data_IF_489453877954
#
_entry.id   IF_489453877954
#
_cell.length_a   1.000
_cell.length_b   1.000
_cell.length_c   1.000
_cell.angle_alpha   90.00
_cell.angle_beta   90.00
_cell.angle_gamma   90.00
#
_symmetry.space_group_name_H-M   'P 1'
#
loop_
_entity.id
_entity.type
_entity.pdbx_description
1 polymer ?
#
# COMPACT_ATOMS: atom_id res chain seq x y z
N UNK A 1 23.80 14.64 19.61
CA UNK A 1 23.01 15.32 19.12
C UNK A 1 21.68 15.22 18.81
N UNK A 2 20.89 15.24 19.70
CA UNK A 2 18.99 15.24 19.39
C UNK A 2 18.66 15.95 18.15
N UNK A 3 18.75 15.26 16.83
CA UNK A 3 17.79 15.90 15.54
C UNK A 3 16.73 16.79 16.35
N UNK A 4 16.83 18.05 15.58
CA UNK A 4 15.38 18.92 15.88
C UNK A 4 13.95 18.02 15.85
N UNK A 5 13.52 17.86 16.54
CA UNK A 5 11.81 17.71 16.84
C UNK A 5 11.22 18.27 15.44
N UNK A 6 11.44 17.81 14.24
CA UNK A 6 10.47 18.33 13.15
C UNK A 6 8.72 18.32 14.02
N UNK A 7 8.16 19.02 14.08
CA UNK A 7 7.02 18.80 14.75
C UNK A 7 6.45 18.01 13.50
N UNK A 8 5.42 17.22 13.99
CA UNK A 8 5.33 15.71 13.09
C UNK A 8 3.46 16.37 12.71
N UNK A 9 3.38 16.61 11.31
CA UNK A 9 2.41 17.39 10.85
C UNK A 9 1.32 16.59 11.21
N UNK A 10 0.29 17.77 11.18
CA UNK A 10 -0.89 17.26 11.20
C UNK A 10 -2.07 16.49 9.91
N UNK A 11 -1.51 15.56 9.71
CA UNK A 11 -2.11 15.00 8.54
C UNK A 11 -3.77 14.89 7.69
N UNK A 12 -4.43 14.91 9.11
CA UNK A 12 -5.63 15.48 9.06
C UNK A 12 -6.16 16.58 8.29
N UNK A 13 -5.00 17.74 8.08
CA UNK A 13 -5.58 18.89 7.56
C UNK A 13 -5.55 19.06 5.84
N UNK A 14 -4.65 18.17 5.12
CA UNK A 14 -4.60 17.95 3.41
C UNK A 14 -4.06 16.42 3.57
N UNK A 15 -4.77 16.29 2.06
CA UNK A 15 -4.29 14.85 1.13
C UNK A 15 -2.88 15.24 0.52
N UNK A 16 -2.46 14.47 1.00
CA UNK A 16 -0.31 14.12 0.80
C UNK A 16 -0.31 13.18 -0.54
N UNK A 17 0.56 13.03 -1.12
CA UNK A 17 0.82 12.22 -2.18
C UNK A 17 0.22 11.01 -2.18
N UNK A 18 1.25 10.42 -1.05
CA UNK A 18 0.47 8.71 -0.61
C UNK A 18 -0.95 8.46 -0.19
N UNK A 19 -1.86 9.53 -0.06
CA UNK A 19 -3.25 9.63 0.37
C UNK A 19 -3.88 9.24 -1.29
N UNK A 20 -3.22 10.19 -2.19
CA UNK A 20 -3.94 9.96 -3.95
C UNK A 20 -4.72 8.89 -4.31
N UNK A 21 -3.27 7.32 -3.56
CA UNK A 21 -3.38 6.48 -4.37
C UNK A 21 -4.52 5.69 -3.72
N UNK A 22 -4.85 5.70 -2.55
CA UNK A 22 -5.85 5.59 -1.67
C UNK A 22 -7.39 5.69 -2.64
N UNK A 23 -7.25 7.23 -2.81
CA UNK A 23 -8.69 8.10 -3.38
C UNK A 23 -8.66 7.41 -5.19
N UNK A 24 -7.55 7.10 -5.93
CA UNK A 24 -7.62 6.34 -6.98
C UNK A 24 -7.41 5.01 -6.77
N UNK A 25 -8.17 3.72 -6.10
CA UNK A 25 -8.31 2.88 -5.92
C UNK A 25 -6.87 1.77 -6.21
N UNK A 26 -5.55 2.28 -6.20
CA UNK A 26 -4.55 1.80 -6.81
C UNK A 26 -3.73 1.42 -5.37
N UNK A 27 -4.08 1.84 -4.30
CA UNK A 27 -2.90 1.93 -2.73
C UNK A 27 -3.50 0.72 -2.77
N UNK A 28 -2.13 -0.34 -2.07
CA UNK A 28 -2.39 -1.71 -1.84
C UNK A 28 -2.21 -2.23 -0.10
N UNK A 29 -2.57 -0.55 0.36
CA UNK A 29 -2.39 -0.75 1.71
C UNK A 29 -3.87 -0.15 2.33
N UNK A 30 -4.48 0.26 1.72
CA UNK A 30 -5.65 1.24 2.10
C UNK A 30 -6.23 1.53 1.10
N UNK A 31 -7.88 1.55 1.20
CA UNK A 31 -9.17 1.86 0.14
C UNK A 31 -9.61 3.33 0.49
N UNK A 32 -10.18 3.70 -0.20
CA UNK A 32 -11.00 5.30 0.44
C UNK A 32 -11.47 5.84 1.72
N UNK A 33 -11.96 4.19 1.81
CA UNK A 33 -12.76 4.35 3.35
C UNK A 33 -11.85 4.33 4.81
N UNK A 34 -10.43 3.49 4.19
CA UNK A 34 -9.58 3.72 4.94
C UNK A 34 -8.71 4.90 5.17
N UNK A 35 -8.68 5.66 4.35
CA UNK A 35 -8.43 7.02 4.22
C UNK A 35 -9.18 8.07 4.74
N UNK A 36 -10.70 7.98 4.33
CA UNK A 36 -11.27 8.43 5.32
C UNK A 36 -11.18 8.91 6.81
N UNK A 37 -11.47 7.52 7.02
CA UNK A 37 -11.34 7.03 8.57
C UNK A 37 -9.90 7.98 9.06
N UNK A 38 -8.90 7.92 8.29
CA UNK A 38 -7.75 8.63 8.55
C UNK A 38 -7.82 9.99 8.88
N UNK A 39 -8.32 10.77 7.92
CA UNK A 39 -8.80 12.18 7.73
C UNK A 39 -9.46 12.75 8.77
N UNK A 40 -10.38 11.79 9.55
CA UNK A 40 -11.40 12.26 10.55
C UNK A 40 -11.19 11.63 12.01
N UNK A 41 -10.11 10.70 11.92
CA UNK A 41 -9.47 9.88 13.44
C UNK A 41 -8.06 9.34 13.05
N UNK A 42 -7.26 10.61 13.43
CA UNK A 42 -6.05 9.56 13.07
C UNK A 42 -5.45 8.62 13.58
N UNK A 43 -4.89 7.68 13.06
CA UNK A 43 -4.05 6.41 13.54
C UNK A 43 -2.70 6.95 14.02
N UNK A 44 -2.83 5.83 15.41
CA UNK A 44 -1.28 5.71 15.72
C UNK A 44 -0.86 5.36 15.02
N UNK A 45 0.36 5.41 14.75
CA UNK A 45 1.35 4.96 13.77
C UNK A 45 2.10 3.82 14.58
N UNK A 46 1.24 2.70 15.04
CA UNK A 46 1.79 1.46 15.41
C UNK A 46 1.96 0.36 14.44
N UNK A 47 2.88 -0.72 14.16
CA UNK A 47 3.39 -2.26 13.70
C UNK A 47 4.62 -2.13 12.92
N UNK A 48 4.40 -3.07 12.32
CA UNK A 48 5.67 -3.63 11.06
C UNK A 48 5.85 -2.09 10.11
N UNK A 49 4.75 -1.30 9.91
CA UNK A 49 5.58 -0.29 8.60
C UNK A 49 5.65 0.91 9.24
N UNK A 50 5.42 0.98 10.91
CA UNK A 50 6.08 2.51 11.32
C UNK A 50 7.15 1.46 11.24
N UNK A 51 8.08 0.92 11.86
CA UNK A 51 9.61 0.47 11.82
C UNK A 51 10.41 0.43 10.03
N UNK A 52 9.25 0.24 8.96
CA UNK A 52 9.66 0.55 8.02
C UNK A 52 10.24 1.61 7.22
N UNK A 53 8.89 2.44 7.56
CA UNK A 53 9.05 3.95 7.41
C UNK A 53 10.45 4.21 8.48
N UNK A 54 10.67 4.50 9.49
CA UNK A 54 11.55 4.85 10.42
C UNK A 54 12.78 4.51 9.79
N UNK A 55 12.92 3.38 9.14
CA UNK A 55 14.12 2.83 9.12
C UNK A 55 14.39 3.42 7.59
N UNK A 56 13.61 3.84 6.69
CA UNK A 56 13.58 4.56 5.03
C UNK A 56 13.98 5.74 5.44
N UNK A 57 13.30 6.80 6.63
CA UNK A 57 13.31 7.88 6.50
C UNK A 57 14.98 8.36 7.89
N UNK A 58 15.66 7.27 8.21
CA UNK A 58 17.07 6.96 8.29
C UNK A 58 18.10 6.69 7.30
N UNK A 59 17.83 6.23 6.37
CA UNK A 59 18.39 5.76 4.85
C UNK A 59 18.48 6.95 4.11
N UNK A 60 17.49 7.61 3.73
CA UNK A 60 17.07 8.89 3.38
C UNK A 60 18.59 9.74 3.47
N UNK A 61 19.18 10.38 4.28
CA UNK A 61 20.71 10.94 4.07
C UNK A 61 21.69 10.55 3.65
N UNK A 62 21.19 9.24 3.54
CA UNK A 62 22.87 8.11 2.89
C UNK A 62 22.62 8.38 1.67
N UNK A 63 21.32 7.85 1.01
CA UNK A 63 20.85 7.96 -0.04
C UNK A 63 21.18 8.91 -1.01
N UNK A 64 20.95 10.20 -0.08
CA UNK A 64 21.18 11.56 -1.14
C UNK A 64 23.00 11.88 -1.16
N UNK A 65 23.27 11.05 -0.66
CA UNK A 65 24.97 11.43 -0.48
C UNK A 65 24.96 10.36 -1.31
N UNK A 66 24.97 8.80 -1.64
CA UNK A 66 24.53 8.46 -2.86
C UNK A 66 24.53 8.89 -4.25
N UNK A 67 23.22 9.36 -4.35
CA UNK A 67 22.61 10.64 -5.59
C UNK A 67 23.85 11.68 -5.68
N UNK A 68 24.23 12.29 -5.02
CA UNK A 68 25.75 13.61 -5.31
C UNK A 68 27.08 12.75 -5.62
N UNK A 69 27.35 11.62 -4.92
CA UNK A 69 28.15 11.05 -5.43
C UNK A 69 28.35 10.36 -7.22
N UNK A 70 27.26 8.98 -7.35
CA UNK A 70 26.98 8.51 -8.33
C UNK A 70 26.04 9.18 -9.51
N UNK A 71 25.63 10.08 -9.37
CA UNK A 71 24.43 10.76 -10.47
C UNK A 71 25.00 12.71 -10.53
N UNK A 72 26.27 13.03 -9.64
CA UNK A 72 26.44 14.67 -9.70
C UNK A 72 25.26 15.74 -9.75
N UNK A 73 24.00 15.20 -8.58
CA UNK A 73 23.04 15.87 -8.61
C UNK A 73 23.17 17.04 -7.69
N UNK A 74 23.01 17.94 -7.89
CA UNK A 74 23.01 19.15 -7.07
C UNK A 74 21.77 19.39 -6.35
N UNK A 75 21.40 19.11 -5.32
CA UNK A 75 20.79 18.65 -3.61
C UNK A 75 20.48 20.01 -3.32
N UNK A 76 19.90 20.94 -3.86
CA UNK A 76 19.21 22.40 -2.78
C UNK A 76 18.59 22.46 -1.52
N UNK A 77 17.68 21.76 -1.82
CA UNK A 77 17.16 21.28 -0.22
C UNK A 77 16.22 19.79 -0.07
N UNK A 78 15.77 19.50 1.24
CA UNK A 78 15.30 18.11 1.46
C UNK A 78 14.50 18.35 2.34
N UNK A 79 13.13 17.18 2.48
CA UNK A 79 12.31 17.22 4.13
C UNK A 79 11.58 18.27 3.64
N UNK A 80 11.64 19.07 2.39
CA UNK A 80 10.37 20.38 2.22
C UNK A 80 9.20 19.40 2.28
N UNK A 81 8.18 20.55 2.86
CA UNK A 81 6.76 20.98 2.03
C UNK A 81 6.21 22.11 1.36
N UNK A 82 5.34 21.43 0.48
CA UNK A 82 4.77 22.67 -0.60
C UNK A 82 3.08 21.96 -0.47
N UNK A 83 2.52 23.49 -0.37
CA UNK A 83 1.31 23.48 -0.01
C UNK A 83 0.79 23.71 -1.43
N UNK A 84 -0.22 23.45 -1.83
CA UNK A 84 -1.13 23.72 -3.26
C UNK A 84 -1.33 25.22 -3.10
N UNK A 85 -1.38 25.80 -4.19
CA UNK A 85 -1.30 27.30 -4.38
C UNK A 85 -2.73 27.31 -4.36
N UNK A 86 -3.50 26.60 -5.24
CA UNK A 86 -5.06 26.72 -5.32
C UNK A 86 -5.52 26.23 -4.53
N UNK A 87 -5.02 25.29 -4.15
CA UNK A 87 -6.39 24.09 -3.12
C UNK A 87 -5.50 23.74 -1.83
N UNK A 88 -5.83 24.86 -0.91
CA UNK A 88 -4.82 24.45 0.09
C UNK A 88 -4.86 23.34 1.34
N UNK A 89 -5.58 22.29 0.56
CA UNK A 89 -5.69 21.00 1.38
C UNK A 89 -5.03 20.09 0.34
N UNK A 90 -3.93 20.36 -0.44
CA UNK A 90 -3.38 19.23 -1.39
C UNK A 90 -2.01 20.01 -0.45
N UNK A 91 -1.08 18.92 -0.09
CA UNK A 91 -0.07 19.68 -0.06
C UNK A 91 1.16 18.11 -0.17
N UNK A 92 2.55 18.22 -0.99
CA UNK A 92 3.18 17.28 -1.30
C UNK A 92 4.92 17.71 -0.51
N UNK A 93 4.81 16.36 0.33
CA UNK A 93 6.17 16.17 0.61
C UNK A 93 7.32 15.35 0.18
N UNK A 94 8.18 16.43 -0.76
CA UNK A 94 8.90 15.76 -1.57
C UNK A 94 10.51 15.48 -0.50
N UNK A 95 11.26 13.97 -0.99
CA UNK A 95 12.37 14.08 -0.44
C UNK A 95 13.31 14.78 -0.46
N UNK A 96 13.40 15.58 -1.64
CA UNK A 96 14.70 16.43 -2.31
C UNK A 96 14.03 17.43 -3.14
N UNK A 97 15.05 18.28 -3.24
CA UNK A 97 14.69 19.57 -4.54
C UNK A 97 16.15 19.74 -4.97
N UNK A 98 16.39 18.83 -6.32
CA UNK A 98 17.52 19.18 -7.47
C UNK A 98 17.37 20.82 -8.18
N UNK A 99 18.18 21.29 -8.30
CA UNK A 99 18.63 22.42 -9.08
C UNK A 99 19.52 22.22 -10.16
N UNK A 100 19.30 22.52 -11.20
CA UNK A 100 20.33 23.46 -12.71
C UNK A 100 19.82 24.65 -12.97
N UNK A 101 20.76 25.49 -12.91
CA UNK A 101 20.38 26.48 -13.40
C UNK A 101 19.20 27.19 -12.01
N UNK A 102 18.36 27.75 -13.13
CA UNK A 102 16.99 28.12 -12.24
C UNK A 102 16.01 27.02 -12.78
N UNK A 103 16.31 26.01 -13.55
CA UNK A 103 15.32 24.87 -13.51
C UNK A 103 15.18 24.24 -12.06
N UNK A 104 14.28 23.30 -11.54
CA UNK A 104 13.83 23.04 -10.10
C UNK A 104 13.33 21.71 -10.52
N UNK A 105 13.67 20.46 -9.83
CA UNK A 105 12.99 19.22 -10.04
C UNK A 105 13.03 18.50 -9.01
N UNK A 106 11.86 17.19 -8.39
CA UNK A 106 11.44 16.74 -7.86
C UNK A 106 12.45 15.99 -7.17
N UNK A 107 12.62 14.91 -6.16
CA UNK A 107 13.12 14.08 -6.03
C UNK A 107 12.57 13.30 -4.99
N UNK A 108 12.26 12.01 -4.93
CA UNK A 108 11.64 10.80 -4.84
C UNK A 108 12.16 9.84 -4.29
N UNK A 109 12.77 9.18 -3.16
CA UNK A 109 13.57 8.10 -2.57
C UNK A 109 12.71 6.94 -2.16
N UNK A 110 13.04 5.82 -2.53
CA UNK A 110 12.18 4.61 -2.29
C UNK A 110 13.43 4.22 -2.04
N UNK A 111 13.08 3.02 -0.44
CA UNK A 111 13.73 1.39 -0.04
C UNK A 111 12.51 0.73 -0.27
N UNK A 112 13.16 -0.22 -1.31
CA UNK A 112 12.36 -1.06 -1.63
C UNK A 112 12.87 -2.64 -1.27
N UNK A 113 12.09 -3.43 -0.93
CA UNK A 113 12.62 -4.61 -0.35
C UNK A 113 12.90 -5.58 -1.80
N UNK A 114 13.82 -6.56 -1.70
CA UNK A 114 14.62 -7.16 -2.73
C UNK A 114 13.46 -7.90 -3.49
N UNK A 115 12.45 -8.76 -3.04
CA UNK A 115 11.68 -9.40 -3.33
C UNK A 115 10.30 -8.63 -4.53
N UNK A 116 10.33 -7.26 -4.13
CA UNK A 116 9.57 -6.23 -5.04
C UNK A 116 9.95 -5.43 -6.22
N UNK A 117 11.43 -5.73 -6.14
CA UNK A 117 11.81 -5.11 -7.18
C UNK A 117 11.22 -5.30 -8.75
N UNK A 118 10.29 -7.20 -8.76
CA UNK A 118 9.79 -7.18 -10.19
C UNK A 118 8.71 -6.47 -10.34
N UNK A 119 8.30 -5.62 -9.20
CA UNK A 119 7.03 -4.73 -9.47
C UNK A 119 7.82 -3.26 -10.12
N UNK A 120 8.94 -3.00 -10.38
CA UNK A 120 9.62 -2.03 -10.93
C UNK A 120 9.94 -2.42 -12.38
N UNK A 121 10.01 -1.47 -12.81
CA UNK A 121 9.91 -1.84 -14.73
C UNK A 121 11.51 -1.64 -14.92
N UNK A 122 12.13 -1.48 -16.05
CA UNK A 122 13.43 -1.12 -17.17
C UNK A 122 14.04 0.15 -15.95
N UNK A 123 14.90 0.36 -15.58
CA UNK A 123 15.87 1.67 -15.00
C UNK A 123 15.94 2.34 -16.24
N UNK A 124 15.75 3.47 -15.52
CA UNK A 124 16.02 5.14 -16.50
C UNK A 124 14.24 4.84 -17.12
N UNK A 125 13.26 4.83 -16.74
CA UNK A 125 12.21 4.65 -17.54
C UNK A 125 11.11 5.07 -16.32
N UNK A 126 10.16 5.25 -16.87
CA UNK A 126 9.02 5.73 -15.78
C UNK A 126 8.10 4.90 -15.56
N UNK A 127 8.38 3.27 -15.38
CA UNK A 127 7.58 2.36 -15.25
C UNK A 127 7.77 2.01 -13.47
N UNK A 128 7.12 2.76 -12.79
CA UNK A 128 6.92 2.48 -11.48
C UNK A 128 5.41 2.10 -11.30
N UNK A 129 5.12 1.28 -9.64
CA UNK A 129 4.23 0.97 -9.54
C UNK A 129 3.15 2.22 -9.17
N UNK A 130 2.04 1.45 -9.95
CA UNK A 130 1.08 2.70 -9.89
C UNK A 130 0.81 3.72 -8.85
N UNK A 131 0.75 3.48 -7.26
CA UNK A 131 1.14 4.18 -6.53
C UNK A 131 1.52 5.26 -6.26
N UNK A 132 2.76 4.42 -6.92
CA UNK A 132 4.02 5.50 -6.61
C UNK A 132 3.89 6.46 -7.90
N UNK A 133 3.78 6.29 -8.86
CA UNK A 133 3.15 6.95 -10.17
C UNK A 133 2.17 8.02 -9.83
N UNK A 134 1.14 7.88 -8.90
CA UNK A 134 0.24 8.34 -8.54
C UNK A 134 1.03 9.29 -7.26
N UNK A 135 1.61 8.99 -6.51
CA UNK A 135 2.45 9.90 -5.39
C UNK A 135 3.50 11.28 -6.31
N UNK A 136 4.04 10.47 -7.12
CA UNK A 136 4.88 11.50 -8.11
C UNK A 136 4.52 13.01 -8.80
N UNK A 137 3.21 12.18 -9.46
CA UNK A 137 2.22 13.19 -9.88
C UNK A 137 1.08 14.16 -9.11
N UNK A 138 1.18 13.66 -8.46
CA UNK A 138 0.22 14.65 -7.36
C UNK A 138 1.73 15.44 -6.82
N UNK A 139 2.98 15.11 -6.55
CA UNK A 139 4.02 15.95 -5.95
C UNK A 139 4.23 17.06 -7.01
N UNK A 140 4.26 16.69 -8.28
CA UNK A 140 4.57 17.57 -9.79
C UNK A 140 3.31 18.60 -9.52
N UNK A 141 2.03 18.01 -9.48
CA UNK A 141 1.02 18.94 -9.50
C UNK A 141 0.94 20.25 -8.41
N UNK A 142 1.25 19.83 -7.10
CA UNK A 142 1.50 20.77 -6.23
C UNK A 142 2.67 21.67 -5.89
N UNK A 143 3.67 21.33 -6.67
CA UNK A 143 5.03 21.82 -6.75
C UNK A 143 5.00 22.51 -8.28
N UNK A 144 4.35 22.35 -8.99
CA UNK A 144 4.34 23.02 -10.09
C UNK A 144 5.51 22.45 -11.01
N UNK A 145 6.39 22.00 -10.83
CA UNK A 145 8.15 21.22 -11.55
C UNK A 145 7.02 20.44 -12.67
N UNK A 146 7.93 20.17 -13.66
CA UNK A 146 8.21 19.00 -14.71
C UNK A 146 8.46 18.00 -15.08
N UNK A 147 9.54 17.70 -13.57
CA UNK A 147 10.32 16.39 -13.78
C UNK A 147 9.83 16.18 -12.38
N UNK A 148 10.19 14.58 -11.76
CA UNK A 148 10.90 13.84 -10.75
C UNK A 148 11.13 13.31 -11.00
N UNK A 149 12.69 13.06 -10.05
CA UNK A 149 13.31 12.10 -10.39
C UNK A 149 13.65 11.01 -9.47
N UNK A 150 12.98 9.64 -9.56
CA UNK A 150 12.86 8.52 -8.28
C UNK A 150 13.89 7.98 -8.57
N UNK A 151 14.87 7.56 -7.15
CA UNK A 151 15.72 6.66 -6.64
C UNK A 151 15.24 5.43 -5.83
N UNK A 152 14.98 4.41 -6.20
CA UNK A 152 14.73 3.09 -5.70
C UNK A 152 16.07 2.46 -5.25
N UNK A 153 15.97 2.37 -3.78
CA UNK A 153 17.52 1.59 -3.40
C UNK A 153 16.29 0.15 -3.23
N UNK A 154 17.12 -0.83 -3.99
CA UNK A 154 16.56 -1.94 -4.11
C UNK A 154 18.16 -2.91 -3.50
N UNK A 155 18.16 -3.40 -2.39
CA UNK A 155 19.05 -4.17 -1.45
C UNK A 155 20.52 -2.87 -1.16
N UNK A 156 21.36 -3.21 -2.07
CA UNK A 156 22.44 -2.12 -1.99
C UNK A 156 22.64 -0.96 -3.61
N UNK A 157 21.97 -1.65 -4.48
CA UNK A 157 21.78 -1.07 -5.95
C UNK A 157 21.26 0.44 -5.53
N UNK A 158 21.65 1.48 -6.15
CA UNK A 158 20.53 2.81 -6.32
C UNK A 158 19.93 2.64 -7.81
N UNK A 159 18.41 2.75 -7.73
CA UNK A 159 18.21 2.49 -9.47
C UNK A 159 17.59 3.82 -9.70
N UNK A 160 17.99 4.68 -10.43
CA UNK A 160 17.12 5.51 -11.21
C UNK A 160 15.66 5.85 -12.15
N UNK A 161 15.46 6.47 -12.25
CA UNK A 161 13.66 6.52 -12.90
C UNK A 161 13.59 8.02 -13.09
N UNK A 162 12.99 8.25 -14.18
CA UNK A 162 12.07 9.51 -14.27
C UNK A 162 10.91 9.99 -14.61
N UNK A 163 10.18 10.72 -14.23
CA UNK A 163 8.86 10.84 -14.35
C UNK A 163 8.62 11.96 -14.87
N UNK A 164 8.07 12.32 -15.96
CA UNK A 164 7.34 13.53 -16.56
C UNK A 164 6.16 13.75 -16.04
N UNK A 165 5.72 15.05 -16.00
CA UNK A 165 4.80 16.15 -15.45
C UNK A 165 3.43 15.27 -16.65
N UNK A 166 2.05 14.51 -16.42
CA UNK A 166 0.98 14.54 -16.72
C UNK A 166 0.14 15.39 -16.20
N UNK A 167 -0.01 16.22 -17.23
CA UNK A 167 -1.05 17.42 -16.75
C UNK A 167 -2.41 16.96 -16.77
N UNK A 168 -2.51 15.79 -17.81
CA UNK A 168 -4.33 15.17 -17.87
C UNK A 168 -4.57 14.52 -16.82
N UNK A 169 -3.31 13.54 -16.22
CA UNK A 169 -3.63 12.71 -15.31
C UNK A 169 -3.46 13.49 -13.87
N UNK A 170 -2.80 15.25 -13.72
CA UNK A 170 -3.06 15.46 -12.59
C UNK A 170 -4.11 16.20 -12.36
N UNK A 171 -5.15 16.42 -13.71
CA UNK A 171 -6.05 16.88 -13.35
C UNK A 171 -6.88 16.30 -12.82
N UNK A 172 -7.12 14.97 -13.26
CA UNK A 172 -7.89 14.19 -12.97
C UNK A 172 -7.80 13.92 -11.78
N UNK A 173 -6.53 13.71 -10.87
CA UNK A 173 -6.07 13.44 -9.67
C UNK A 173 -6.67 14.57 -8.53
N UNK A 174 -6.56 15.94 -9.12
CA UNK A 174 -6.95 16.88 -8.44
C UNK A 174 -8.67 16.79 -8.21
N UNK A 175 -9.30 16.60 -9.09
CA UNK A 175 -10.33 16.67 -9.44
C UNK A 175 -11.46 15.27 -8.23
N UNK A 176 -10.67 14.16 -8.14
CA UNK A 176 -11.04 13.63 -7.52
C UNK A 176 -10.67 13.61 -5.81
N UNK A 177 -9.33 14.08 -5.78
CA UNK A 177 -9.06 14.84 -4.32
C UNK A 177 -9.94 15.70 -4.00
N UNK A 178 -10.44 16.46 -4.87
CA UNK A 178 -11.45 17.81 -4.55
C UNK A 178 -12.66 17.25 -4.38
N UNK A 179 -13.18 16.33 -4.80
CA UNK A 179 -14.56 15.67 -4.56
C UNK A 179 -14.47 14.69 -2.93
N UNK A 180 -13.26 14.07 -3.17
CA UNK A 180 -13.43 13.39 -1.68
C UNK A 180 -12.79 14.11 -0.69
N UNK A 181 -12.79 15.54 -0.56
CA UNK A 181 -12.15 16.20 0.22
C UNK A 181 -13.41 16.67 0.72
N UNK A 182 -14.28 17.30 -0.52
CA UNK A 182 -15.26 18.44 -0.15
C UNK A 182 -16.76 17.52 0.34
N UNK A 183 -16.60 16.13 -0.37
CA UNK A 183 -18.49 15.44 0.02
C UNK A 183 -17.70 14.45 0.74
N UNK A 184 -16.67 13.91 1.48
CA UNK A 184 -16.31 13.17 2.56
C UNK A 184 -15.62 13.45 3.43
N UNK A 185 -14.83 14.38 3.54
CA UNK A 185 -14.02 14.63 4.63
C UNK A 185 -14.25 15.61 5.45
N UNK A 186 -14.97 16.28 4.81
CA UNK A 186 -15.02 18.07 4.96
C UNK A 186 -16.23 17.83 6.00
N UNK A 187 -17.67 17.33 5.35
CA UNK A 187 -18.87 17.11 6.13
C UNK A 187 -18.99 15.44 7.06
N UNK A 188 -17.93 15.10 6.99
CA UNK A 188 -17.48 13.86 7.73
C UNK A 188 -18.73 12.52 7.13
N UNK A 189 -18.84 12.23 6.31
CA UNK A 189 -19.30 11.79 5.39
C UNK A 189 -18.69 10.28 4.94
N UNK A 190 -19.31 9.02 5.50
CA UNK A 190 -18.18 8.31 4.70
C UNK A 190 -18.47 8.19 3.56
N UNK A 191 -17.14 7.65 2.27
CA UNK A 191 -17.26 7.44 1.29
C UNK A 191 -17.97 5.94 0.90
N UNK A 192 -18.66 5.48 -0.02
CA UNK A 192 -19.34 4.50 0.02
C UNK A 192 -18.11 3.32 -0.30
N UNK A 193 -18.81 2.17 0.40
CA UNK A 193 -17.80 0.73 0.52
C UNK A 193 -17.80 -0.09 -0.84
N UNK A 194 -16.88 -0.13 -1.17
CA UNK A 194 -16.34 -0.95 -2.28
C UNK A 194 -16.59 -2.22 -1.79
N UNK A 195 -17.31 -3.34 -1.68
CA UNK A 195 -16.80 -4.76 -1.62
C UNK A 195 -16.30 -5.38 -2.16
N UNK A 196 -15.65 -4.94 -3.37
CA UNK A 196 -14.68 -5.66 -3.86
C UNK A 196 -13.42 -5.34 -3.74
N UNK A 197 -13.29 -4.32 -3.14
CA UNK A 197 -11.63 -3.63 -2.97
C UNK A 197 -10.91 -4.78 -1.94
N UNK A 198 -9.95 -4.76 -2.43
CA UNK A 198 -8.47 -5.59 -1.47
C UNK A 198 -8.45 -4.82 -0.13
N UNK A 199 -8.51 -5.91 0.95
CA UNK A 199 -8.34 -5.66 2.21
C UNK A 199 -9.82 -5.33 2.92
N UNK A 200 -10.85 -5.21 2.53
CA UNK A 200 -12.32 -4.45 2.36
C UNK A 200 -12.86 -5.09 3.71
N UNK A 201 -12.91 -6.58 4.12
CA UNK A 201 -13.14 -6.52 5.21
C UNK A 201 -12.52 -6.30 6.68
N UNK A 202 -11.39 -5.90 6.63
CA UNK A 202 -10.58 -5.64 7.30
C UNK A 202 -10.76 -4.06 7.24
N UNK A 203 -11.70 -3.33 6.90
CA UNK A 203 -11.55 -1.79 6.75
C UNK A 203 -13.06 -2.24 7.29
N UNK A 204 -13.84 -2.73 7.21
CA UNK A 204 -15.43 -3.37 7.80
C UNK A 204 -15.12 -3.28 9.23
N UNK A 205 -14.34 -4.34 9.68
CA UNK A 205 -13.97 -4.20 11.03
C UNK A 205 -13.42 -3.06 11.53
N UNK A 206 -12.75 -2.29 10.83
CA UNK A 206 -11.99 -0.95 11.76
C UNK A 206 -13.26 -0.07 11.56
N UNK A 207 -14.06 0.14 10.66
CA UNK A 207 -15.36 0.69 10.77
C UNK A 207 -16.41 0.06 11.95
N UNK A 208 -16.60 -1.02 12.55
CA UNK A 208 -17.26 -1.64 13.64
C UNK A 208 -16.53 -2.22 14.06
N UNK A 209 -15.82 -1.15 15.42
CA UNK A 209 -14.23 -2.20 16.01
C UNK A 209 -15.35 -3.16 17.09
N UNK A 210 -16.50 -2.92 17.56
CA UNK A 210 -17.01 -3.80 18.37
C UNK A 210 -18.67 -4.02 17.71
N UNK A 211 -18.89 -4.40 19.01
CA UNK A 211 -20.98 -4.87 18.92
C UNK A 211 -21.32 -4.19 19.81
N UNK A 212 -22.74 -3.43 19.86
CA UNK A 212 -23.69 -2.95 21.13
C UNK A 212 -24.18 -3.75 21.43
N UNK A 213 -24.56 -4.89 20.80
CA UNK A 213 -25.58 -6.29 21.09
C UNK A 213 -26.82 -6.19 20.38
N UNK A 214 -26.90 -5.24 19.43
CA UNK A 214 -27.95 -5.20 18.69
C UNK A 214 -28.27 -6.38 17.33
N UNK A 215 -28.92 -7.25 18.06
CA UNK A 215 -29.92 -8.06 16.73
C UNK A 215 -30.57 -7.88 15.50
N UNK A 216 -30.38 -8.33 14.66
CA UNK A 216 -31.06 -7.89 13.48
C UNK A 216 -31.47 -9.19 12.92
N UNK A 217 -32.64 -9.12 12.25
CA UNK A 217 -33.37 -10.51 11.68
C UNK A 217 -33.14 -9.84 10.21
N UNK A 218 -33.06 -11.51 9.75
CA UNK A 218 -32.75 -11.25 8.09
C UNK A 218 -33.48 -11.03 6.84
N UNK A 219 -32.92 -10.20 6.41
CA UNK A 219 -33.72 -10.02 4.94
C UNK A 219 -33.56 -10.77 3.83
N UNK A 220 -34.44 -10.51 2.92
CA UNK A 220 -33.86 -11.23 1.12
C UNK A 220 -32.90 -11.01 0.61
N UNK A 221 -32.05 -9.70 1.30
CA UNK A 221 -31.00 -9.00 0.56
C UNK A 221 -30.01 -10.18 1.62
N UNK A 222 -29.86 -10.08 2.82
CA UNK A 222 -29.00 -10.75 4.00
C UNK A 222 -29.09 -12.12 3.51
N UNK A 223 -29.97 -12.77 3.65
CA UNK A 223 -29.92 -14.20 2.59
C UNK A 223 -29.15 -14.74 1.33
N UNK A 224 -29.55 -13.34 0.12
CA UNK A 224 -28.79 -13.59 -0.45
C UNK A 224 -27.17 -13.84 -0.49
N UNK A 225 -26.42 -12.80 0.14
CA UNK A 225 -25.12 -12.72 0.41
C UNK A 225 -25.06 -14.07 1.20
N UNK A 226 -25.35 -14.46 2.10
CA UNK A 226 -25.66 -15.94 2.52
C UNK A 226 -25.71 -16.97 1.69
N UNK A 227 -26.25 -17.01 0.98
CA UNK A 227 -26.27 -18.60 -0.40
C UNK A 227 -25.13 -17.97 -0.64
N UNK A 228 -24.60 -17.12 -1.16
CA UNK A 228 -23.61 -16.34 -2.09
C UNK A 228 -22.40 -16.95 -1.50
N UNK A 229 -22.20 -16.59 -0.18
CA UNK A 229 -21.00 -16.72 0.78
C UNK A 229 -20.69 -18.69 0.66
N UNK A 230 -22.01 -19.37 1.00
CA UNK A 230 -22.11 -20.92 1.22
C UNK A 230 -21.89 -21.49 -0.09
N UNK A 231 -22.78 -21.24 -0.92
CA UNK A 231 -21.96 -21.48 -2.35
C UNK A 231 -20.14 -21.97 -2.95
N UNK A 232 -19.76 -19.96 -2.68
CA UNK A 232 -18.37 -20.05 -3.17
C UNK A 232 -17.69 -21.10 -2.06
N UNK A 233 -18.11 -21.42 -0.78
CA UNK A 233 -17.29 -21.85 0.09
C UNK A 233 -16.88 -23.49 -0.09
N UNK A 234 -18.20 -23.84 -1.04
CA UNK A 234 -18.68 -25.33 -1.86
C UNK A 234 -17.64 -25.27 -2.71
N UNK A 235 -17.48 -24.35 -3.30
CA UNK A 235 -16.71 -24.36 -4.74
C UNK A 235 -15.12 -24.56 -4.45
N UNK A 236 -15.06 -23.81 -3.47
CA UNK A 236 -13.48 -23.57 -3.05
C UNK A 236 -13.10 -25.21 -2.67
N UNK A 237 -13.94 -25.65 -1.54
CA UNK A 237 -13.82 -26.91 -0.72
C UNK A 237 -13.50 -28.42 -1.92
N UNK A 238 -14.55 -28.15 -3.30
CA UNK A 238 -14.47 -29.07 -4.42
C UNK A 238 -13.09 -28.56 -5.06
N UNK A 239 -13.06 -27.65 -5.20
CA UNK A 239 -11.72 -27.31 -5.91
C UNK A 239 -10.37 -27.68 -5.23
N UNK A 240 -9.94 -27.41 -3.64
CA UNK A 240 -9.14 -28.11 -3.06
C UNK A 240 -9.14 -29.14 -3.05
N UNK A 241 -10.25 -30.74 -3.13
CA UNK A 241 -10.47 -31.74 -3.13
C UNK A 241 -10.09 -32.41 -4.07
N UNK A 242 -10.10 -31.54 -5.85
CA UNK A 242 -9.36 -31.67 -6.86
C UNK A 242 -8.24 -31.25 -6.86
N UNK A 243 -7.43 -30.44 -6.46
CA UNK A 243 -6.13 -30.34 -6.38
C UNK A 243 -5.16 -31.20 -5.07
N UNK A 244 -5.77 -31.17 -4.59
CA UNK A 244 -4.82 -32.46 -3.46
C UNK A 244 -5.15 -34.13 -3.88
N UNK A 245 -6.38 -34.28 -4.93
CA UNK A 245 -6.30 -35.75 -5.91
C UNK A 245 -4.71 -35.66 -6.69
N UNK A 246 -5.45 -34.72 -7.55
CA UNK A 246 -4.33 -34.23 -8.65
C UNK A 246 -3.03 -34.84 -7.27
N UNK A 247 -2.30 -33.92 -6.55
CA UNK A 247 -1.04 -33.91 -5.90
C UNK A 247 -1.13 -35.54 -5.26
N UNK A 248 -1.99 -35.85 -4.85
CA UNK A 248 -1.49 -37.50 -4.29
C UNK A 248 -1.56 -38.28 -5.51
N UNK A 249 -1.91 -38.06 -6.95
CA UNK A 249 -1.67 -38.99 -8.02
C UNK A 249 -0.35 -38.82 -8.35
N UNK A 250 0.08 -37.18 -8.59
CA UNK A 250 1.39 -37.48 -9.04
C UNK A 250 2.67 -37.68 -8.07
N UNK A 251 2.15 -37.68 -6.57
CA UNK A 251 2.89 -38.00 -5.58
C UNK A 251 3.03 -39.31 -5.40
N UNK A 252 2.29 -40.33 -5.62
CA UNK A 252 2.74 -42.11 -6.15
C UNK A 252 3.06 -42.11 -7.11
N UNK A 253 2.79 -41.67 -8.15
CA UNK A 253 3.52 -41.97 -9.28
C UNK A 253 4.93 -41.81 -9.23
N UNK A 254 5.50 -40.65 -8.71
CA UNK A 254 6.75 -40.44 -8.26
C UNK A 254 7.76 -41.10 -7.08
N UNK A 255 6.58 -41.89 -6.66
CA UNK A 255 7.04 -43.49 -5.77
C UNK A 255 8.46 -42.95 -5.05
N UNK A 256 9.46 -43.11 -5.41
CA UNK A 256 10.59 -42.68 -4.28
C UNK A 256 11.42 -41.64 -4.49
N UNK A 257 10.90 -40.69 -5.68
CA UNK A 257 12.04 -39.99 -6.92
C UNK A 257 11.55 -38.63 -5.54
N UNK A 258 12.76 -37.55 -5.66
CA UNK A 258 12.79 -36.54 -5.30
C UNK A 258 11.85 -35.45 -5.61
N UNK A 259 11.71 -35.58 -7.20
CA UNK A 259 10.68 -34.44 -7.51
C UNK A 259 10.59 -35.09 -9.16
N UNK A 260 9.26 -34.47 -9.74
CA UNK A 260 8.77 -34.45 -10.95
C UNK A 260 9.12 -33.32 -11.75
N UNK A 261 9.64 -33.36 -12.64
CA UNK A 261 10.03 -32.10 -13.77
C UNK A 261 9.20 -31.76 -15.14
N UNK A 262 8.36 -30.77 -15.38
CA UNK A 262 7.76 -30.62 -16.75
C UNK A 262 8.88 -29.54 -17.55
N UNK A 263 8.01 -29.64 -18.89
CA UNK A 263 8.97 -29.10 -19.82
C UNK A 263 9.11 -27.60 -20.24
N UNK A 264 7.63 -27.11 -18.93
CA UNK A 264 8.11 -25.66 -18.83
C UNK A 264 9.15 -25.04 -17.09
N UNK A 265 10.03 -26.29 -17.16
CA UNK A 265 11.03 -26.04 -15.78
C UNK A 265 10.43 -26.03 -14.56
N UNK A 266 9.05 -26.48 -14.62
CA UNK A 266 7.76 -26.38 -13.21
C UNK A 266 8.29 -27.53 -12.77
N UNK A 267 8.27 -28.22 -11.35
CA UNK A 267 8.19 -29.29 -10.60
C UNK A 267 7.77 -29.37 -9.37
N UNK A 268 6.93 -30.56 -9.14
CA UNK A 268 6.81 -31.22 -7.62
C UNK A 268 7.79 -32.02 -7.43
N UNK A 269 8.23 -31.02 -5.67
CA UNK A 269 9.10 -31.93 -5.30
C UNK A 269 8.66 -32.70 -4.18
N UNK A 270 9.57 -33.60 -3.14
CA UNK A 270 9.24 -34.03 -1.87
C UNK A 270 10.54 -33.94 -1.40
N UNK A 271 10.51 -32.97 -0.42
CA UNK A 271 11.31 -32.79 0.78
C UNK A 271 11.04 -33.00 2.46
N UNK A 272 11.66 -33.75 3.20
CA UNK A 272 11.42 -33.68 4.61
C UNK A 272 11.78 -32.73 4.78
N UNK A 273 11.27 -32.29 6.45
CA UNK A 273 10.86 -31.04 6.89
C UNK A 273 11.05 -31.28 8.15
N UNK A 274 12.26 -31.37 8.89
CA UNK A 274 12.52 -31.49 10.40
C UNK A 274 12.10 -29.71 11.17
N UNK A 275 11.16 -29.87 11.91
CA UNK A 275 10.73 -28.73 12.57
C UNK A 275 11.26 -28.83 14.66
N UNK A 276 11.97 -28.17 14.64
CA UNK A 276 11.93 -27.78 16.28
C UNK A 276 11.26 -27.72 17.11
N UNK A 277 11.05 -28.15 18.18
CA UNK A 277 10.29 -27.35 19.19
C UNK A 277 10.67 -26.35 19.66
N UNK A 278 9.52 -25.02 19.55
CA UNK A 278 9.38 -23.52 20.29
C UNK A 278 8.13 -23.35 20.59
N UNK A 279 8.68 -22.38 21.55
CA UNK A 279 7.49 -22.00 22.52
C UNK A 279 7.06 -20.36 21.84
N UNK A 280 6.24 -19.68 21.77
CA UNK A 280 5.91 -18.31 21.59
C UNK A 280 4.99 -17.85 22.55
N UNK A 281 5.42 -16.66 22.85
CA UNK A 281 4.22 -15.85 24.09
C UNK A 281 3.83 -15.05 22.91
N UNK A 282 2.43 -14.92 23.40
CA UNK A 282 1.52 -13.73 22.58
C UNK A 282 0.93 -12.83 23.74
N UNK A 283 1.59 -11.76 23.21
CA UNK A 283 0.55 -10.48 24.17
C UNK A 283 -0.96 -10.58 23.88
N UNK A 284 -1.63 -10.58 25.03
CA UNK A 284 -3.41 -10.39 24.71
C UNK A 284 -3.27 -9.51 23.77
N UNK A 285 -4.49 -9.78 23.12
CA UNK A 285 -4.88 -8.99 22.20
C UNK A 285 -6.60 -9.01 22.03
N UNK A 286 -7.29 -8.44 21.36
CA UNK A 286 -8.71 -7.97 21.17
C UNK A 286 -8.86 -8.13 19.72
N UNK A 287 -9.71 -8.77 19.07
CA UNK A 287 -10.20 -8.70 17.76
C UNK A 287 -11.37 -9.09 17.12
N UNK A 288 -12.19 -8.36 15.78
CA UNK A 288 -13.76 -9.13 15.71
C UNK A 288 -13.12 -9.89 14.97
N UNK A 289 -14.18 -11.21 15.45
CA UNK A 289 -14.53 -11.83 14.60
C UNK A 289 -15.97 -12.42 13.81
N UNK A 290 -15.95 -12.12 12.62
CA UNK A 290 -17.51 -12.29 11.82
C UNK A 290 -17.31 -13.58 11.09
N UNK A 291 -18.43 -14.51 12.00
CA UNK A 291 -18.43 -16.11 11.20
C UNK A 291 -19.81 -16.52 11.00
N UNK A 292 -20.69 -17.60 10.58
CA UNK A 292 -21.35 -17.98 10.24
C UNK A 292 -21.55 -19.01 11.43
N UNK A 293 -22.47 -19.20 12.01
CA UNK A 293 -22.92 -19.86 13.27
C UNK A 293 -23.67 -20.11 13.74
N UNK A 294 -24.00 -20.41 14.93
CA UNK A 294 -25.20 -20.65 15.59
C UNK A 294 -25.74 -19.91 16.67
N UNK A 295 -26.52 -19.33 16.60
CA UNK A 295 -26.83 -17.69 17.38
C UNK A 295 -27.20 -18.66 18.52
N UNK A 296 -26.68 -18.30 19.87
CA UNK A 296 -27.71 -19.10 21.29
C UNK A 296 -27.96 -17.80 21.69
N UNK A 297 -29.55 -18.28 22.06
CA UNK A 297 -30.02 -16.65 23.08
C UNK A 297 -29.64 -16.75 24.13
#
# INVERSE_FOLDING_TARGET
>A
MNAPLIAVPDRTKFIGGSDVAAILGVSPWRNVVDLWMDKITPRREDGHNAAAKRRGSRLEPYILDMIREEHGLNIVAANERYIDSELPFLAAEIDAEYADGDARENIEIKTVHPFKSKEWGEHETDELPLHYVAQVQHGLGVTGRNICRVFALIGDDLKPYTVHRDDELISVMRERATEFWTRYVVPKVQPPIDYEAKNVLDTIKRLYPGSDGTVLDATAMHEHWRAVFETAKTMQAHYEALQEGARAHLLAEMGKAAAIRFDDGQAFIRKEISKKAYSVDYPASKYIDFRLGKFKE
#
